data_IF_020151972287
#
_entry.id   IF_020151972287
#
_cell.length_a   1.000
_cell.length_b   1.000
_cell.length_c   1.000
_cell.angle_alpha   90.00
_cell.angle_beta   90.00
_cell.angle_gamma   90.00
#
_symmetry.space_group_name_H-M   'P 1'
#
loop_
_entity.id
_entity.type
_entity.pdbx_description
1 polymer ?
#
# COMPACT_ATOMS: atom_id res chain seq x y z
N UNK A 1 -31.94 10.52 -25.06
CA UNK A 1 -30.58 10.81 -24.13
C UNK A 1 -31.32 11.52 -23.20
N UNK A 2 -31.75 10.69 -21.94
CA UNK A 2 -32.51 11.31 -20.70
C UNK A 2 -30.80 11.95 -19.94
N UNK A 3 -31.55 12.95 -19.99
CA UNK A 3 -29.96 13.46 -19.05
C UNK A 3 -30.76 13.13 -17.34
N UNK A 4 -29.47 12.25 -16.84
CA UNK A 4 -29.57 11.71 -15.43
C UNK A 4 -29.48 13.01 -14.30
N UNK A 5 -30.90 13.63 -14.21
CA UNK A 5 -30.48 14.63 -13.39
C UNK A 5 -30.88 13.84 -11.77
N UNK A 6 -29.63 13.72 -11.42
CA UNK A 6 -29.32 12.63 -10.06
C UNK A 6 -29.10 13.65 -9.30
N UNK A 7 -29.30 15.34 -9.27
CA UNK A 7 -28.76 16.29 -7.99
C UNK A 7 -29.84 17.17 -8.45
N UNK A 8 -31.50 17.05 -7.62
CA UNK A 8 -31.81 18.42 -7.51
C UNK A 8 -31.23 19.03 -6.23
N UNK A 9 -31.76 20.05 -5.75
CA UNK A 9 -31.28 21.03 -5.07
C UNK A 9 -32.03 20.34 -3.35
N UNK A 10 -33.43 19.58 -4.05
CA UNK A 10 -34.07 19.17 -2.47
C UNK A 10 -33.69 17.47 -2.32
N UNK A 11 -33.10 16.57 -2.99
CA UNK A 11 -32.48 15.50 -3.12
C UNK A 11 -31.09 15.48 -2.46
N UNK A 12 -30.44 16.74 -2.82
CA UNK A 12 -28.94 17.05 -1.87
C UNK A 12 -28.97 17.31 -0.63
N UNK A 13 -30.28 17.31 -0.10
CA UNK A 13 -30.26 17.31 1.78
C UNK A 13 -30.05 15.76 2.34
N UNK A 14 -31.71 15.25 1.72
CA UNK A 14 -31.60 13.69 1.52
C UNK A 14 -30.49 12.98 1.32
N UNK A 15 -29.97 13.13 0.55
CA UNK A 15 -28.49 12.41 -0.08
C UNK A 15 -27.20 12.51 1.31
N UNK A 16 -27.22 13.91 1.99
CA UNK A 16 -26.71 14.43 2.74
C UNK A 16 -26.99 13.38 3.96
N UNK A 17 -27.94 13.79 4.42
CA UNK A 17 -28.54 12.83 5.83
C UNK A 17 -27.67 11.12 5.38
N UNK A 18 -28.35 10.55 4.76
CA UNK A 18 -28.25 9.15 3.97
C UNK A 18 -26.42 9.03 4.27
N UNK A 19 -25.70 10.12 3.80
CA UNK A 19 -24.07 9.77 3.61
C UNK A 19 -23.37 9.99 5.09
N UNK A 20 -24.22 10.74 5.69
CA UNK A 20 -23.80 11.34 7.54
C UNK A 20 -24.43 9.74 7.86
N UNK A 21 -25.28 8.62 7.92
CA UNK A 21 -25.53 7.75 8.63
C UNK A 21 -24.60 6.94 7.90
N UNK A 22 -24.16 6.60 6.57
CA UNK A 22 -23.35 5.74 6.40
C UNK A 22 -21.94 5.84 6.96
N UNK A 23 -21.33 7.09 7.22
CA UNK A 23 -19.93 7.17 8.16
C UNK A 23 -20.28 7.01 9.31
N UNK A 24 -21.29 6.85 10.02
CA UNK A 24 -21.36 6.93 11.32
C UNK A 24 -21.60 5.12 11.43
N UNK A 25 -22.12 4.64 10.61
CA UNK A 25 -22.44 3.00 10.63
C UNK A 25 -21.57 1.70 9.87
N UNK A 26 -20.49 2.39 9.48
CA UNK A 26 -19.83 1.58 8.28
C UNK A 26 -18.44 2.40 8.33
N UNK A 27 -17.48 2.06 9.03
CA UNK A 27 -16.12 2.00 9.45
C UNK A 27 -15.22 1.82 7.96
N UNK A 28 -15.42 1.01 6.88
CA UNK A 28 -15.04 1.21 5.95
C UNK A 28 -15.05 2.33 4.84
N UNK A 29 -15.86 2.62 4.87
CA UNK A 29 -16.35 4.13 4.11
C UNK A 29 -16.26 5.12 4.62
N UNK A 30 -15.90 5.21 5.77
CA UNK A 30 -15.65 6.13 6.72
C UNK A 30 -14.27 6.15 6.56
N UNK A 31 -13.47 5.29 7.09
CA UNK A 31 -11.87 5.27 6.34
C UNK A 31 -11.44 5.53 5.19
N UNK A 32 -12.21 5.07 3.83
CA UNK A 32 -11.98 5.56 3.09
C UNK A 32 -12.09 7.30 2.68
N UNK A 33 -13.35 7.50 3.02
CA UNK A 33 -13.48 9.07 2.84
C UNK A 33 -12.22 10.08 3.42
N UNK A 34 -11.95 9.89 4.64
CA UNK A 34 -10.94 10.57 5.79
C UNK A 34 -9.38 10.52 4.73
N UNK A 35 -9.20 8.95 3.95
CA UNK A 35 -7.88 9.09 3.56
C UNK A 35 -8.15 9.61 2.04
N UNK A 36 -9.56 9.33 1.73
CA UNK A 36 -9.33 10.20 -0.38
C UNK A 36 -9.50 11.74 0.63
N UNK A 37 -9.88 12.43 0.71
CA UNK A 37 -9.86 13.92 1.90
C UNK A 37 -8.84 14.31 2.15
N UNK A 38 -7.62 13.43 2.90
CA UNK A 38 -6.08 13.77 3.08
C UNK A 38 -5.47 13.75 1.56
N UNK A 39 -4.98 15.44 1.63
CA UNK A 39 -4.27 16.32 0.53
C UNK A 39 -3.37 15.32 0.17
N UNK A 40 -2.49 14.50 0.59
CA UNK A 40 -1.52 13.79 0.82
C UNK A 40 -1.70 12.17 -0.17
N UNK A 41 -2.71 11.63 0.54
CA UNK A 41 -3.15 10.91 -0.23
C UNK A 41 -3.82 11.16 -1.55
N UNK A 42 -4.52 12.24 -1.57
CA UNK A 42 -5.52 11.72 -2.72
C UNK A 42 -4.47 12.55 -3.84
N UNK A 43 -3.05 13.24 -3.83
CA UNK A 43 -2.15 13.70 -5.14
C UNK A 43 -1.50 12.31 -5.37
N UNK A 44 -1.02 11.27 -4.04
CA UNK A 44 -0.23 10.54 -4.11
C UNK A 44 -1.24 9.18 -5.19
N UNK A 45 -2.72 9.11 -5.10
CA UNK A 45 -3.76 8.19 -5.37
C UNK A 45 -3.32 8.88 -7.01
N UNK A 46 -4.35 9.76 -6.97
CA UNK A 46 -4.17 10.67 -8.63
C UNK A 46 -3.14 10.09 -9.56
N UNK A 47 -1.63 10.44 -9.04
CA UNK A 47 -0.25 10.31 -9.41
C UNK A 47 -0.26 8.51 -10.30
N UNK A 48 -0.45 7.72 -9.14
CA UNK A 48 0.10 6.28 -9.09
C UNK A 48 -1.05 5.55 -9.17
N UNK A 49 -2.20 5.60 -9.42
CA UNK A 49 -3.05 4.72 -9.73
C UNK A 49 -3.91 5.02 -10.95
N UNK A 50 -3.62 5.17 -11.72
CA UNK A 50 -4.37 5.58 -13.31
C UNK A 50 -4.28 4.61 -14.14
N UNK A 51 -3.57 3.51 -14.01
CA UNK A 51 -4.17 2.16 -14.93
C UNK A 51 -3.86 0.98 -13.82
N UNK A 52 -4.95 -0.16 -13.66
CA UNK A 52 -4.90 -1.13 -13.01
C UNK A 52 -3.22 -1.92 -12.94
N UNK A 53 -2.30 -1.55 -13.88
CA UNK A 53 -0.90 -2.21 -13.65
C UNK A 53 -0.23 -1.31 -12.82
N UNK A 54 -0.51 -0.01 -12.64
CA UNK A 54 0.26 1.32 -11.61
C UNK A 54 -0.21 0.75 -10.19
N UNK A 55 -1.86 0.54 -10.49
CA UNK A 55 -2.08 0.35 -8.94
C UNK A 55 -1.83 -1.00 -7.96
N UNK A 56 -1.44 -2.21 -9.18
CA UNK A 56 -1.18 -3.53 -8.51
C UNK A 56 0.32 -2.98 -8.44
N UNK A 57 1.47 -2.42 -8.72
CA UNK A 57 2.66 -1.82 -8.59
C UNK A 57 2.62 -1.06 -7.38
N UNK A 58 2.10 0.03 -6.90
CA UNK A 58 1.48 0.71 -5.99
C UNK A 58 1.37 0.21 -4.68
N UNK A 59 0.64 -0.58 -4.98
CA UNK A 59 -0.04 -1.57 -3.79
C UNK A 59 0.98 -2.59 -3.57
N UNK A 60 2.00 -3.32 -4.00
CA UNK A 60 2.73 -4.22 -4.05
C UNK A 60 4.13 -2.84 -3.35
N UNK A 61 4.51 -1.95 -3.69
CA UNK A 61 5.01 -0.99 -2.59
C UNK A 61 4.78 -0.61 -1.72
N UNK A 62 3.57 -0.45 -1.50
CA UNK A 62 3.26 -0.15 0.15
C UNK A 62 3.12 -1.26 0.77
N UNK A 63 2.92 -2.27 0.42
CA UNK A 63 2.71 -3.62 1.01
C UNK A 63 4.02 -4.11 1.79
N UNK A 64 5.14 -3.90 0.21
CA UNK A 64 6.18 -4.15 1.35
C UNK A 64 6.91 -3.27 2.03
N UNK A 65 6.38 -2.07 2.29
CA UNK A 65 6.97 -0.99 3.18
C UNK A 65 6.34 -1.48 4.46
N UNK A 66 5.35 -1.69 4.39
CA UNK A 66 4.39 -2.02 5.76
C UNK A 66 5.54 -2.94 6.59
N UNK A 67 5.55 -4.33 5.54
CA UNK A 67 6.38 -5.57 5.85
C UNK A 67 7.40 -5.10 6.51
N UNK A 68 8.23 -4.65 5.75
CA UNK A 68 9.76 -4.08 6.50
C UNK A 68 9.29 -3.45 7.75
N UNK A 69 8.61 -2.75 7.64
CA UNK A 69 8.61 -2.24 9.35
C UNK A 69 7.91 -2.71 10.27
N UNK A 70 7.25 -3.57 10.12
CA UNK A 70 6.19 -4.85 11.20
C UNK A 70 7.76 -5.75 11.31
N UNK A 71 8.60 -6.37 10.56
CA UNK A 71 9.34 -6.95 10.71
C UNK A 71 10.89 -6.50 11.59
N UNK A 72 10.85 -5.38 10.99
CA UNK A 72 11.88 -4.70 11.65
C UNK A 72 11.41 -4.30 13.55
N UNK A 73 10.34 -3.91 13.23
CA UNK A 73 10.02 -3.85 14.83
C UNK A 73 10.24 -4.88 15.96
N UNK A 74 9.38 -6.40 15.42
CA UNK A 74 9.34 -7.66 15.85
C UNK A 74 11.01 -7.87 15.81
N UNK A 75 11.78 -7.62 14.66
CA UNK A 75 13.43 -8.02 15.58
C UNK A 75 14.05 -7.17 16.47
N UNK A 76 13.85 -5.58 16.24
CA UNK A 76 14.75 -4.58 17.50
C UNK A 76 14.12 -3.74 18.39
N UNK A 77 12.65 -3.97 17.88
CA UNK A 77 11.64 -3.35 19.14
C UNK A 77 12.17 -1.58 18.58
N UNK A 78 12.19 -1.80 17.49
CA UNK A 78 12.56 0.28 17.20
C UNK A 78 11.70 0.31 15.92
N UNK A 79 11.44 1.68 15.42
CA UNK A 79 10.49 2.16 14.47
C UNK A 79 11.84 1.98 13.38
N UNK A 80 11.36 1.06 11.86
CA UNK A 80 12.24 1.58 11.05
C UNK A 80 12.41 2.70 10.30
N UNK A 81 13.63 3.71 10.08
CA UNK A 81 13.53 4.34 9.12
C UNK A 81 13.22 4.54 7.73
N UNK A 82 12.14 5.65 7.48
CA UNK A 82 11.73 5.83 6.10
C UNK A 82 13.21 5.49 5.17
N UNK A 83 13.87 6.00 5.28
CA UNK A 83 15.10 5.95 4.40
C UNK A 83 15.78 4.73 4.69
N UNK A 84 15.90 3.84 5.09
CA UNK A 84 16.04 2.75 4.90
C UNK A 84 15.19 2.03 4.37
N UNK A 85 14.41 1.68 4.56
CA UNK A 85 12.85 1.42 3.79
C UNK A 85 12.92 1.78 2.75
N UNK A 86 12.92 2.94 2.41
CA UNK A 86 12.87 3.10 0.99
C UNK A 86 13.80 2.84 -0.01
N UNK A 87 15.32 2.60 0.62
CA UNK A 87 16.52 1.67 0.06
C UNK A 87 16.64 0.42 -0.08
N UNK A 88 15.87 -0.08 0.96
CA UNK A 88 15.38 -1.72 0.75
C UNK A 88 14.51 -2.00 -0.36
N UNK A 89 13.67 -0.87 -1.13
CA UNK A 89 12.53 -1.13 -1.97
C UNK A 89 13.31 -0.97 -2.82
N UNK A 90 13.68 0.27 -3.05
CA UNK A 90 14.47 0.87 -4.69
C UNK A 90 15.51 -0.63 -4.97
N UNK A 91 16.66 -1.04 -3.90
CA UNK A 91 17.06 -2.18 -3.99
C UNK A 91 16.51 -3.24 -4.50
N UNK A 92 15.47 -3.33 -4.22
CA UNK A 92 14.36 -4.86 -4.97
C UNK A 92 14.07 -4.64 -5.78
N UNK A 93 13.46 -3.34 -6.46
CA UNK A 93 12.83 -3.05 -7.34
C UNK A 93 13.59 -2.94 -8.94
N UNK A 94 14.88 -2.57 -8.30
CA UNK A 94 15.76 -2.03 -9.39
C UNK A 94 16.30 -3.13 -10.29
N UNK A 95 16.47 -4.38 -9.42
CA UNK A 95 16.59 -5.83 -10.41
C UNK A 95 15.79 -6.03 -10.70
N UNK A 96 16.03 -6.49 -12.26
CA UNK A 96 14.69 -7.11 -12.79
C UNK A 96 13.94 -8.45 -12.56
N UNK A 97 14.90 -9.23 -12.11
CA UNK A 97 13.95 -10.19 -11.52
C UNK A 97 14.18 -10.68 -9.83
N UNK A 98 14.06 -9.45 -9.47
CA UNK A 98 13.84 -9.75 -8.24
C UNK A 98 12.47 -8.79 -8.12
N UNK A 99 12.16 -7.80 -8.87
CA UNK A 99 11.40 -7.34 -8.97
C UNK A 99 9.84 -8.01 -9.48
N UNK A 100 10.43 -8.89 -10.32
CA UNK A 100 9.17 -9.97 -10.97
C UNK A 100 9.09 -10.75 -9.87
N UNK A 101 9.70 -11.03 -9.21
CA UNK A 101 9.17 -12.13 -8.01
C UNK A 101 8.80 -11.44 -7.21
N UNK A 102 8.93 -10.05 -6.46
CA UNK A 102 8.38 -9.25 -5.59
C UNK A 102 7.19 -9.55 -6.06
N UNK A 103 6.57 -8.61 -7.02
CA UNK A 103 5.53 -8.39 -8.12
C UNK A 103 4.48 -9.76 -7.44
N UNK A 104 5.61 -10.87 -8.06
CA UNK A 104 4.56 -11.89 -8.19
C UNK A 104 4.01 -12.40 -6.86
N UNK A 105 5.12 -12.77 -5.95
CA UNK A 105 5.03 -13.16 -4.57
C UNK A 105 3.96 -12.47 -3.54
N UNK A 106 4.16 -11.27 -3.32
CA UNK A 106 3.34 -10.04 -3.15
C UNK A 106 1.72 -9.81 -3.12
N UNK A 107 1.56 -9.80 -4.94
CA UNK A 107 0.22 -10.01 -4.91
C UNK A 107 -0.33 -11.83 -5.03
N UNK A 108 0.71 -12.94 -4.80
CA UNK A 108 -0.36 -13.76 -5.17
C UNK A 108 -0.63 -13.93 -3.09
N UNK A 109 0.10 -13.55 -2.36
CA UNK A 109 -0.01 -14.03 -1.07
C UNK A 109 -1.51 -12.87 -0.76
N UNK A 110 -1.56 -11.76 -1.40
CA UNK A 110 -2.90 -10.73 -0.92
C UNK A 110 -4.15 -11.47 -1.92
N UNK A 111 -4.11 -12.35 -2.72
CA UNK A 111 -4.57 -12.99 -3.09
C UNK A 111 -4.99 -14.45 -2.45
N UNK A 112 -4.07 -14.80 -1.67
CA UNK A 112 -4.10 -16.16 -0.64
C UNK A 112 -3.38 -15.75 0.50
N UNK A 113 -4.20 -15.04 1.39
CA UNK A 113 -3.83 -14.53 2.50
C UNK A 113 -3.37 -15.62 3.67
N UNK A 114 -4.09 -17.06 3.18
CA UNK A 114 -3.72 -18.22 4.25
C UNK A 114 -2.62 -18.86 4.35
N UNK A 115 -1.28 -18.44 2.96
CA UNK A 115 -0.21 -19.08 2.45
C UNK A 115 1.08 -18.29 3.55
N UNK A 116 1.89 -18.49 4.23
CA UNK A 116 3.15 -18.55 4.58
C UNK A 116 3.67 -17.03 4.85
N UNK A 117 4.33 -16.72 5.45
CA UNK A 117 5.16 -15.80 6.11
C UNK A 117 5.52 -14.74 4.84
N UNK A 118 5.11 -13.79 4.61
CA UNK A 118 5.07 -13.32 2.99
C UNK A 118 7.09 -12.58 3.25
N UNK A 119 7.66 -12.34 4.07
CA UNK A 119 8.81 -12.22 4.63
C UNK A 119 9.65 -12.78 4.52
N UNK A 120 9.48 -13.63 4.66
CA UNK A 120 10.37 -14.93 4.72
C UNK A 120 10.67 -15.68 3.49
N UNK A 121 9.41 -15.42 2.35
CA UNK A 121 9.66 -15.82 0.83
C UNK A 121 10.60 -14.66 0.38
N UNK A 122 10.32 -13.56 0.57
CA UNK A 122 10.94 -12.56 0.01
C UNK A 122 12.66 -12.48 1.01
N UNK A 123 12.75 -12.60 1.62
CA UNK A 123 14.30 -12.62 2.08
C UNK A 123 15.42 -12.90 1.83
N UNK A 124 15.09 -14.38 1.39
CA UNK A 124 15.76 -14.81 0.33
C UNK A 124 16.83 -14.43 -0.92
N UNK A 125 15.75 -13.23 -1.12
CA UNK A 125 16.27 -12.62 -2.32
C UNK A 125 16.72 -11.15 -1.46
N UNK A 126 16.74 -11.05 -0.66
CA UNK A 126 17.56 -9.94 0.18
C UNK A 126 19.01 -10.11 0.22
N UNK A 127 19.12 -11.89 0.62
CA UNK A 127 20.34 -12.20 1.04
C UNK A 127 21.44 -12.14 -0.26
N UNK A 128 20.97 -12.05 -1.39
CA UNK A 128 21.50 -12.23 -2.77
C UNK A 128 22.31 -10.65 -2.97
N UNK A 129 22.15 -9.67 -1.91
CA UNK A 129 22.56 -8.77 -1.78
C UNK A 129 23.87 -8.37 -0.66
N UNK A 130 23.94 -9.42 0.17
CA UNK A 130 25.42 -9.03 1.53
C UNK A 130 26.42 -9.02 1.10
N UNK A 131 26.92 -9.16 -0.45
CA UNK A 131 28.21 -8.31 -0.82
C UNK A 131 27.98 -7.07 -0.36
N UNK A 132 27.25 -6.43 -0.17
CA UNK A 132 27.49 -4.49 0.69
C UNK A 132 26.44 -4.04 1.65
N UNK A 133 26.26 -4.97 1.84
CA UNK A 133 24.71 -4.62 3.53
C UNK A 133 25.81 -5.34 5.02
N UNK A 134 26.99 -4.87 4.57
CA UNK A 134 28.38 -4.89 5.96
C UNK A 134 27.28 -3.54 6.62
N UNK A 135 26.46 -3.34 7.36
CA UNK A 135 26.10 -2.09 8.24
C UNK A 135 27.98 -2.52 9.38
N UNK A 136 28.23 -1.22 8.93
CA UNK A 136 29.91 -1.40 9.95
C UNK A 136 29.13 -1.27 11.43
N UNK A 137 29.07 -2.17 12.26
CA UNK A 137 29.27 -2.01 13.66
C UNK A 137 30.24 -1.20 14.07
N UNK A 138 30.33 -0.22 14.94
CA UNK A 138 31.40 0.88 15.17
C UNK A 138 32.52 0.46 16.10
#
# INVERSE_FOLDING_TARGET
MEENKIITRNGSFEIREKGEEILKNHDFFRDLAEIMEDEKCSTFFKKYFTTMSESKISIVYMKLYQEFKTKWNELTDTELDKRINTYLLWKMMKDGETNRFALHTVLNHMENPKKKDLFEDIKDFMVISDKYVKLKDK
#
